data_IF_443517070601
#
_entry.id   IF_443517070601
#
_cell.length_a   1.000
_cell.length_b   1.000
_cell.length_c   1.000
_cell.angle_alpha   90.00
_cell.angle_beta   90.00
_cell.angle_gamma   90.00
#
_symmetry.space_group_name_H-M   'P 1'
#
loop_
_entity.id
_entity.type
_entity.pdbx_description
1 polymer ?
#
# COMPACT_ATOMS: atom_id res chain seq x y z
N UNK A 1 7.92 23.91 -7.86
CA UNK A 1 7.23 25.29 -8.11
C UNK A 1 7.19 25.79 -7.08
N UNK A 2 7.42 25.62 -5.40
CA UNK A 2 7.40 26.52 -4.15
C UNK A 2 8.28 27.49 -4.49
N UNK A 3 9.79 27.47 -5.16
CA UNK A 3 10.76 28.43 -5.39
C UNK A 3 10.49 29.23 -6.27
N UNK A 4 9.65 28.71 -7.66
CA UNK A 4 9.20 29.64 -8.51
C UNK A 4 8.27 30.35 -8.22
N UNK A 5 7.09 30.20 -7.21
CA UNK A 5 6.21 31.21 -6.58
C UNK A 5 6.58 32.34 -5.68
N UNK A 6 7.40 31.58 -5.18
CA UNK A 6 8.35 32.67 -4.40
C UNK A 6 8.99 33.81 -4.66
N UNK A 7 9.61 33.42 -6.07
CA UNK A 7 10.16 34.25 -7.14
C UNK A 7 9.56 34.90 -7.63
N UNK A 8 8.20 34.94 -7.99
CA UNK A 8 7.50 35.54 -9.00
C UNK A 8 6.13 36.13 -7.99
N UNK A 9 5.83 35.40 -6.84
CA UNK A 9 4.90 36.11 -6.56
C UNK A 9 3.18 35.28 -7.08
N UNK A 10 3.22 34.29 -7.62
CA UNK A 10 2.30 33.28 -8.38
C UNK A 10 1.88 32.22 -8.54
N UNK A 11 1.09 32.02 -8.74
CA UNK A 11 0.80 29.79 -8.31
C UNK A 11 0.91 29.21 -9.27
N UNK A 12 1.67 28.10 -9.79
CA UNK A 12 1.61 27.45 -10.18
C UNK A 12 0.74 27.55 -11.98
N UNK A 13 -0.38 27.39 -11.10
CA UNK A 13 -1.76 27.98 -12.34
C UNK A 13 -2.15 29.38 -12.95
N UNK A 14 -1.21 30.43 -12.13
CA UNK A 14 -1.07 31.45 -13.00
C UNK A 14 -0.47 31.54 -13.99
N UNK A 15 0.67 30.64 -13.54
CA UNK A 15 2.05 30.70 -14.64
C UNK A 15 1.61 30.19 -15.98
N UNK A 16 1.15 28.82 -15.35
CA UNK A 16 0.42 28.24 -16.96
C UNK A 16 -0.45 28.92 -17.22
N UNK A 17 -1.69 29.75 -17.13
CA UNK A 17 -2.94 31.23 -17.57
C UNK A 17 -2.10 31.78 -18.46
N UNK A 18 -0.96 32.36 -17.80
CA UNK A 18 0.01 33.26 -18.89
C UNK A 18 0.33 33.08 -19.74
N UNK A 19 1.64 31.51 -19.79
CA UNK A 19 2.19 31.16 -20.86
C UNK A 19 1.75 29.91 -21.31
N UNK A 20 0.41 29.54 -21.53
CA UNK A 20 -0.51 28.67 -22.38
C UNK A 20 0.60 27.13 -22.16
N UNK A 21 1.16 27.11 -21.34
CA UNK A 21 2.12 25.90 -20.78
C UNK A 21 1.86 24.92 -19.67
N UNK A 22 1.58 23.38 -20.74
CA UNK A 22 0.88 22.44 -19.67
C UNK A 22 2.14 22.57 -18.62
N UNK A 23 1.79 22.51 -16.60
CA UNK A 23 2.35 21.84 -15.48
C UNK A 23 3.63 21.47 -15.42
N UNK A 24 3.18 20.47 -16.33
CA UNK A 24 4.55 18.71 -16.62
C UNK A 24 5.71 19.40 -17.59
N UNK A 25 5.30 20.51 -18.35
CA UNK A 25 6.20 21.07 -18.99
C UNK A 25 6.86 22.30 -18.66
N UNK A 26 6.56 22.54 -16.94
CA UNK A 26 6.98 23.69 -16.35
C UNK A 26 8.36 23.05 -16.05
N UNK A 27 8.45 22.04 -15.49
CA UNK A 27 9.23 21.19 -14.71
C UNK A 27 10.86 21.08 -15.50
N UNK A 28 11.04 21.50 -17.04
CA UNK A 28 12.15 21.71 -18.06
C UNK A 28 12.61 22.90 -17.54
N UNK A 29 12.09 23.96 -17.68
CA UNK A 29 12.79 25.68 -17.87
C UNK A 29 13.55 25.75 -16.37
N UNK A 30 14.71 25.76 -17.53
CA UNK A 30 16.03 26.74 -16.34
C UNK A 30 16.99 25.51 -15.94
N UNK A 31 16.43 24.31 -16.89
CA UNK A 31 18.26 23.24 -16.11
C UNK A 31 17.65 22.44 -15.29
N UNK A 32 16.97 23.19 -14.00
CA UNK A 32 16.36 22.08 -12.89
C UNK A 32 15.30 21.18 -13.12
N UNK A 33 15.95 19.96 -13.32
CA UNK A 33 15.30 18.91 -13.32
C UNK A 33 14.50 18.84 -11.38
N UNK A 34 13.02 19.39 -11.78
CA UNK A 34 12.30 19.27 -10.29
C UNK A 34 11.86 17.68 -10.26
N UNK A 35 12.32 17.07 -9.27
CA UNK A 35 11.92 15.50 -9.21
C UNK A 35 10.58 15.45 -9.49
N UNK A 36 10.02 15.17 -10.45
CA UNK A 36 8.78 14.85 -10.78
C UNK A 36 8.17 14.23 -9.81
N UNK A 37 6.89 14.70 -8.94
CA UNK A 37 6.32 14.36 -7.51
C UNK A 37 5.83 13.03 -8.26
N UNK A 38 6.54 12.26 -8.81
CA UNK A 38 5.85 10.65 -9.47
C UNK A 38 5.23 9.75 -7.86
N UNK A 39 4.67 10.33 -7.00
CA UNK A 39 3.84 9.87 -5.88
C UNK A 39 2.55 9.66 -7.32
N UNK A 40 2.58 9.05 -7.72
CA UNK A 40 1.33 7.96 -8.75
C UNK A 40 -0.07 7.60 -8.05
N UNK A 41 -0.48 8.47 -7.69
CA UNK A 41 -2.10 7.94 -7.40
C UNK A 41 -3.44 8.63 -8.11
N UNK A 42 -3.68 7.65 -9.03
CA UNK A 42 -4.84 7.95 -10.05
C UNK A 42 -6.09 7.87 -9.45
N UNK A 43 -7.15 8.33 -10.16
CA UNK A 43 -8.43 8.58 -10.02
C UNK A 43 -9.14 7.23 -9.84
N UNK A 44 -8.29 5.79 -10.49
CA UNK A 44 -8.90 4.39 -10.29
C UNK A 44 -8.40 3.70 -9.15
N UNK A 45 -9.33 3.32 -7.94
CA UNK A 45 -8.47 2.42 -6.85
C UNK A 45 -9.14 0.50 -7.43
N UNK A 46 -8.24 0.00 -7.29
CA UNK A 46 -7.95 -1.76 -7.70
C UNK A 46 -7.71 -2.19 -6.34
N UNK A 47 -8.87 -3.15 -6.35
CA UNK A 47 -8.52 -4.31 -5.00
C UNK A 47 -8.54 -5.46 -5.19
N UNK A 48 -7.38 -6.41 -4.96
CA UNK A 48 -7.32 -7.74 -5.82
C UNK A 48 -7.00 -8.77 -4.59
N UNK A 49 -7.55 -10.45 -5.00
CA UNK A 49 -7.07 -11.60 -4.05
C UNK A 49 -7.68 -11.54 -2.86
N UNK A 50 -7.15 -11.69 -1.82
CA UNK A 50 -7.64 -11.90 -0.37
C UNK A 50 -8.19 -13.30 0.19
N UNK A 51 -9.06 -13.45 0.86
CA UNK A 51 -10.00 -14.23 1.49
C UNK A 51 -11.46 -14.07 1.25
N UNK A 52 -12.51 -14.61 0.90
CA UNK A 52 -13.57 -14.23 1.13
C UNK A 52 -14.41 -15.66 1.99
N UNK A 53 -15.27 -14.96 2.82
CA UNK A 53 -16.23 -15.76 3.27
C UNK A 53 -17.18 -16.69 3.20
N UNK A 54 -18.02 -17.44 2.18
CA UNK A 54 -18.82 -18.22 1.70
C UNK A 54 -19.64 -18.79 2.51
N UNK A 55 -20.01 -18.64 3.71
CA UNK A 55 -20.53 -18.71 5.04
C UNK A 55 -20.01 -20.31 5.53
N UNK A 56 -18.99 -20.79 4.97
CA UNK A 56 -18.72 -22.28 5.85
C UNK A 56 -16.69 -22.08 5.94
N UNK A 57 -16.43 -21.64 5.08
CA UNK A 57 -14.93 -21.34 5.39
C UNK A 57 -14.27 -20.31 4.18
N UNK A 58 -13.09 -20.06 4.54
CA UNK A 58 -12.10 -18.86 4.20
C UNK A 58 -12.02 -19.20 2.65
N UNK A 59 -11.96 -18.76 1.20
CA UNK A 59 -11.89 -19.07 0.12
C UNK A 59 -10.89 -18.16 -0.69
N UNK A 60 -10.19 -18.61 -0.99
CA UNK A 60 -9.10 -17.41 -1.86
C UNK A 60 -10.29 -17.18 -3.31
N UNK A 61 -9.83 -16.23 -3.30
CA UNK A 61 -10.04 -15.01 -4.86
C UNK A 61 -9.14 -14.52 -5.82
N UNK A 62 -9.57 -14.95 -6.53
CA UNK A 62 -8.46 -14.38 -7.76
C UNK A 62 -8.71 -12.75 -8.42
N UNK A 63 -9.82 -12.70 -8.03
CA UNK A 63 -10.93 -11.35 -8.50
C UNK A 63 -10.16 -10.44 -8.19
N UNK A 64 -10.52 -9.19 -9.06
CA UNK A 64 -9.97 -8.45 -9.44
C UNK A 64 -11.39 -7.51 -9.20
N UNK A 65 -11.38 -6.12 -8.13
CA UNK A 65 -12.46 -5.46 -8.38
C UNK A 65 -11.74 -3.67 -8.56
N UNK A 66 -12.63 -2.69 -9.05
CA UNK A 66 -12.56 -1.27 -8.64
C UNK A 66 -13.47 -0.41 -9.04
N UNK A 67 -12.93 0.63 -8.17
CA UNK A 67 -13.85 1.76 -8.31
C UNK A 67 -13.04 2.60 -8.51
N UNK A 68 -13.65 4.52 -9.32
CA UNK A 68 -13.02 5.30 -9.21
C UNK A 68 -13.04 5.78 -7.76
N UNK A 69 -12.02 6.35 -7.31
CA UNK A 69 -11.51 6.50 -5.73
C UNK A 69 -12.86 8.05 -5.39
N UNK A 70 -13.11 7.96 -4.05
CA UNK A 70 -14.11 9.68 -3.86
C UNK A 70 -15.14 9.28 -4.55
N UNK A 71 -15.51 8.29 -5.35
CA UNK A 71 -16.78 7.86 -6.46
C UNK A 71 -17.87 7.42 -4.68
N UNK A 72 -18.86 7.72 -5.09
CA UNK A 72 -20.11 6.64 -4.52
C UNK A 72 -20.40 5.49 -5.27
N UNK A 73 -20.64 4.15 -4.79
CA UNK A 73 -20.96 3.55 -5.53
C UNK A 73 -20.20 2.13 -5.29
N UNK A 74 -20.68 0.60 -4.98
CA UNK A 74 -20.14 -0.26 -5.13
C UNK A 74 -18.72 -0.86 -6.08
N UNK A 75 -18.09 -1.85 -5.43
CA UNK A 75 -17.23 -1.60 -6.90
C UNK A 75 -17.26 -2.22 -7.98
N UNK A 76 -16.47 -2.58 -8.84
CA UNK A 76 -17.13 -3.33 -10.45
C UNK A 76 -15.89 -3.83 -10.16
N UNK A 77 -16.10 -5.43 -11.35
CA UNK A 77 -15.52 -6.28 -11.80
C UNK A 77 -14.28 -5.67 -12.62
N UNK A 78 -12.83 -5.97 -12.63
CA UNK A 78 -12.43 -5.57 -13.27
C UNK A 78 -11.65 -6.65 -14.41
N UNK A 79 -11.51 -8.03 -13.47
CA UNK A 79 -10.79 -9.05 -14.04
C UNK A 79 -10.16 -9.84 -12.98
N UNK A 80 -9.21 -10.98 -12.79
CA UNK A 80 -8.70 -11.95 -12.46
C UNK A 80 -7.03 -11.68 -12.62
N UNK A 81 -6.90 -12.20 -11.14
CA UNK A 81 -4.75 -12.71 -11.37
C UNK A 81 -5.02 -14.33 -11.97
N UNK A 82 -4.06 -14.31 -12.76
CA UNK A 82 -4.05 -15.41 -13.81
C UNK A 82 -3.06 -16.74 -13.13
N UNK A 83 -2.39 -16.05 -11.66
CA UNK A 83 -1.62 -16.91 -10.96
C UNK A 83 -2.74 -17.73 -9.80
N UNK A 84 -2.98 -18.52 -10.26
CA UNK A 84 -4.48 -18.97 -9.34
C UNK A 84 -4.11 -19.79 -7.94
N UNK A 85 -4.08 -19.29 -7.53
CA UNK A 85 -3.89 -19.84 -6.02
C UNK A 85 -2.58 -19.04 -4.69
N UNK A 86 -2.43 -17.65 -5.42
CA UNK A 86 -1.32 -16.75 -4.90
C UNK A 86 -1.82 -15.96 -4.31
N UNK A 87 -3.33 -15.87 -3.31
CA UNK A 87 -4.45 -15.06 -3.37
C UNK A 87 -4.32 -14.40 -1.91
N UNK A 88 -4.03 -14.90 -0.85
CA UNK A 88 -3.73 -14.74 0.27
C UNK A 88 -1.87 -13.30 0.47
N UNK A 89 -2.70 -12.72 1.04
CA UNK A 89 -1.30 -11.55 1.49
C UNK A 89 -0.67 -11.31 -0.05
N UNK A 90 -1.39 -11.13 -0.88
CA UNK A 90 -0.30 -10.04 -2.12
C UNK A 90 -0.51 -8.62 -1.77
N UNK A 91 0.60 -7.91 -2.48
CA UNK A 91 0.78 -6.87 -2.15
C UNK A 91 0.83 -6.09 -3.43
N UNK A 92 -0.01 -4.76 -3.67
CA UNK A 92 -0.01 -3.93 -5.21
C UNK A 92 0.96 -2.47 -4.98
N UNK A 93 1.00 -1.99 -6.15
CA UNK A 93 1.45 -1.34 -6.18
C UNK A 93 1.78 -0.36 -7.72
N UNK A 94 1.62 0.78 -8.30
CA UNK A 94 1.79 1.12 -9.61
C UNK A 94 2.43 2.13 -9.86
N UNK A 95 2.78 2.34 -11.40
CA UNK A 95 2.93 3.54 -11.63
C UNK A 95 2.23 4.96 -12.24
N UNK A 96 0.91 4.69 -11.89
CA UNK A 96 -0.33 4.84 -12.74
C UNK A 96 -0.58 4.46 -13.53
N UNK A 97 -0.11 4.28 -14.80
CA UNK A 97 -0.66 3.13 -15.86
C UNK A 97 -1.00 1.96 -15.95
N UNK A 98 0.80 1.53 -14.72
CA UNK A 98 1.03 -0.05 -14.82
C UNK A 98 0.79 -0.38 -13.59
N UNK A 99 -0.61 -0.93 -12.97
CA UNK A 99 -0.61 -1.94 -11.77
C UNK A 99 0.46 -3.28 -11.63
N UNK A 100 1.12 -3.31 -10.74
CA UNK A 100 1.89 -4.53 -10.34
C UNK A 100 1.32 -5.36 -9.07
N UNK A 101 0.95 -6.74 -8.90
CA UNK A 101 0.66 -7.73 -7.68
C UNK A 101 1.89 -8.08 -7.67
N UNK A 102 2.10 -8.78 -6.28
CA UNK A 102 3.41 -9.48 -6.06
C UNK A 102 2.93 -10.81 -5.14
N UNK A 103 3.87 -11.27 -4.68
CA UNK A 103 4.41 -12.49 -4.23
C UNK A 103 2.97 -13.14 -3.98
N UNK A 104 2.56 -13.66 -2.69
CA UNK A 104 1.31 -14.16 -2.42
C UNK A 104 1.29 -15.61 -1.66
N UNK A 105 0.43 -16.46 -1.01
CA UNK A 105 0.41 -17.46 -0.21
C UNK A 105 -1.49 -18.49 -0.77
N UNK A 106 -0.87 -19.69 -0.57
CA UNK A 106 -2.40 -20.57 -0.65
C UNK A 106 -2.19 -21.37 0.45
N UNK A 107 -3.41 -22.17 0.97
CA UNK A 107 -3.46 -23.04 2.19
C UNK A 107 -4.19 -24.13 1.11
N UNK A 108 -4.74 -23.55 -0.06
CA UNK A 108 -5.51 -24.66 -0.48
C UNK A 108 -4.79 -25.80 -1.52
N UNK A 109 -5.18 -27.24 -1.36
CA UNK A 109 -4.05 -28.72 -1.95
C UNK A 109 -2.63 -27.98 -1.08
N UNK A 110 -2.42 -27.76 -0.45
CA UNK A 110 -1.03 -27.77 0.50
C UNK A 110 -0.42 -26.28 0.33
N UNK A 111 0.28 -26.29 1.73
CA UNK A 111 0.70 -24.70 1.69
C UNK A 111 1.82 -24.52 0.73
N UNK A 112 1.52 -23.06 -0.07
CA UNK A 112 2.51 -22.29 -0.93
C UNK A 112 2.76 -21.19 -0.73
N UNK A 113 3.97 -20.49 -1.64
CA UNK A 113 4.26 -19.30 -1.45
C UNK A 113 4.72 -18.86 -2.76
N UNK A 114 4.46 -17.96 -3.56
CA UNK A 114 4.77 -17.64 -4.72
C UNK A 114 5.71 -16.35 -5.02
N UNK A 115 6.77 -16.32 -5.96
CA UNK A 115 7.29 -15.22 -6.44
C UNK A 115 6.77 -13.94 -7.49
N UNK A 116 5.66 -14.91 -8.43
CA UNK A 116 4.96 -13.63 -8.61
C UNK A 116 4.81 -12.29 -8.97
N UNK A 117 5.80 -12.01 -10.31
CA UNK A 117 5.08 -10.66 -10.41
C UNK A 117 4.05 -9.86 -11.09
N UNK A 118 2.98 -9.74 -11.06
CA UNK A 118 1.72 -9.88 -12.13
C UNK A 118 1.34 -8.42 -12.53
N UNK A 119 0.69 -7.76 -13.78
CA UNK A 119 0.71 -6.84 -13.58
C UNK A 119 -0.86 -6.79 -14.89
N UNK A 120 -1.33 -5.41 -14.58
CA UNK A 120 -2.74 -5.04 -15.21
C UNK A 120 -2.52 -3.85 -16.07
N UNK A 121 -3.20 -3.28 -16.95
CA UNK A 121 -3.43 -1.97 -17.37
C UNK A 121 -4.52 -1.24 -16.46
N UNK A 122 -3.71 -0.34 -15.56
CA UNK A 122 -4.45 0.17 -14.43
C UNK A 122 -6.31 0.46 -15.42
N UNK A 123 -6.10 1.75 -16.66
CA UNK A 123 -7.39 2.13 -17.20
C UNK A 123 -8.21 1.06 -18.22
N UNK A 124 -7.93 0.09 -18.05
CA UNK A 124 -8.63 -1.35 -19.18
C UNK A 124 -8.63 -2.30 -17.75
N UNK A 125 -10.09 -2.82 -18.28
CA UNK A 125 -10.49 -4.33 -17.75
C UNK A 125 -9.90 -4.99 -18.08
N UNK A 126 -9.74 -6.08 -17.66
CA UNK A 126 -8.69 -7.40 -17.72
C UNK A 126 -8.44 -7.96 -16.74
N UNK A 127 -7.76 -9.48 -17.03
CA UNK A 127 -6.80 -10.57 -16.20
C UNK A 127 -5.51 -9.88 -15.79
N UNK A 128 -4.59 -10.39 -15.09
CA UNK A 128 -3.23 -9.73 -15.02
C UNK A 128 -2.40 -10.82 -15.77
N UNK A 129 -1.22 -9.96 -16.29
CA UNK A 129 -0.27 -10.77 -17.15
C UNK A 129 0.93 -10.95 -16.52
N UNK A 130 1.56 -11.97 -17.00
CA UNK A 130 2.79 -11.85 -16.30
C UNK A 130 4.23 -10.83 -16.17
N UNK A 131 4.62 -10.60 -14.77
CA UNK A 131 5.51 -9.46 -15.42
C UNK A 131 7.12 -9.47 -14.78
N UNK A 132 7.10 -10.92 -14.05
CA UNK A 132 8.56 -11.66 -13.57
C UNK A 132 8.38 -12.18 -12.46
N UNK A 133 9.57 -12.52 -11.64
CA UNK A 133 9.55 -12.75 -10.35
C UNK A 133 10.02 -12.03 -9.36
N UNK A 134 10.20 -12.01 -8.33
CA UNK A 134 10.93 -11.76 -7.15
C UNK A 134 11.89 -12.53 -6.45
N UNK A 135 12.83 -11.95 -6.02
CA UNK A 135 13.96 -12.75 -5.80
C UNK A 135 13.94 -14.23 -5.39
N UNK A 136 12.92 -14.32 -4.66
CA UNK A 136 12.31 -15.93 -3.96
C UNK A 136 10.70 -15.69 -3.69
N UNK A 137 10.43 -16.65 -3.32
CA UNK A 137 8.43 -17.02 -3.14
C UNK A 137 8.34 -16.49 -1.87
N UNK A 138 7.53 -15.54 -1.44
CA UNK A 138 7.82 -14.74 -0.15
C UNK A 138 6.22 -13.68 -0.46
N UNK A 139 5.42 -13.59 0.84
CA UNK A 139 4.31 -13.07 1.49
C UNK A 139 4.20 -12.36 2.16
N UNK A 140 3.15 -11.56 2.56
CA UNK A 140 3.16 -10.54 4.03
C UNK A 140 3.89 -9.27 3.80
N UNK A 141 4.59 -9.04 2.93
CA UNK A 141 5.36 -7.60 2.57
C UNK A 141 4.58 -6.50 2.36
N UNK A 142 5.53 -5.45 2.62
CA UNK A 142 4.14 -4.46 2.12
C UNK A 142 5.28 -3.65 0.56
N UNK A 143 4.51 -2.97 0.25
CA UNK A 143 4.88 -2.51 -1.47
C UNK A 143 4.88 -0.81 -1.45
N UNK A 144 6.04 -0.37 -1.86
CA UNK A 144 6.10 1.04 -2.54
C UNK A 144 6.93 0.96 -3.87
N UNK A 145 6.96 2.84 -4.48
CA UNK A 145 6.58 3.08 -5.92
C UNK A 145 6.92 4.18 -5.39
N UNK A 146 8.63 4.27 -6.98
CA UNK A 146 8.65 5.76 -6.99
C UNK A 146 8.31 6.16 -8.40
N UNK A 147 7.13 5.76 -8.63
CA UNK A 147 6.71 5.46 -10.74
C UNK A 147 7.80 4.84 -11.53
N UNK A 148 8.57 4.92 -11.52
CA UNK A 148 9.58 4.15 -12.48
C UNK A 148 10.20 3.04 -11.80
N UNK A 149 10.44 2.59 -10.32
CA UNK A 149 10.56 1.40 -9.85
C UNK A 149 9.51 0.52 -8.52
N UNK A 150 9.27 -0.54 -8.71
CA UNK A 150 8.39 -0.96 -7.16
C UNK A 150 9.35 -1.71 -6.30
N UNK A 151 9.13 -1.63 -5.21
CA UNK A 151 9.52 -2.06 -4.08
C UNK A 151 8.94 -3.12 -3.57
N UNK A 152 9.31 -4.15 -2.52
CA UNK A 152 9.52 -5.37 -2.05
C UNK A 152 9.61 -5.05 -0.52
N UNK A 153 8.96 -4.83 0.25
CA UNK A 153 9.90 -4.96 1.46
C UNK A 153 9.31 -6.10 2.57
N UNK A 154 10.88 -6.99 2.93
CA UNK A 154 10.26 -8.29 3.88
C UNK A 154 9.99 -8.79 3.45
N UNK A 155 8.94 -9.51 3.95
CA UNK A 155 7.99 -10.72 4.00
C UNK A 155 8.46 -11.80 4.69
N UNK A 156 7.44 -13.40 4.41
CA UNK A 156 8.40 -14.15 5.24
C UNK A 156 8.11 -15.73 3.81
N UNK A 157 9.18 -16.12 4.40
CA UNK A 157 9.19 -17.60 3.95
C UNK A 157 8.67 -18.78 4.33
N UNK A 158 7.58 -19.84 3.48
CA UNK A 158 6.96 -20.95 4.22
C UNK A 158 8.29 -21.76 4.67
N UNK A 159 9.54 -22.15 4.36
CA UNK A 159 10.43 -22.91 4.58
C UNK A 159 10.24 -23.24 6.22
N UNK A 160 10.55 -22.28 6.97
CA UNK A 160 10.61 -21.66 8.23
C UNK A 160 9.52 -20.89 8.73
N UNK A 161 9.00 -20.12 8.21
CA UNK A 161 7.71 -19.14 8.55
C UNK A 161 8.84 -18.00 9.17
N UNK A 162 10.13 -17.95 8.67
CA UNK A 162 11.30 -17.07 9.06
C UNK A 162 10.68 -15.97 8.00
N UNK A 163 10.63 -14.32 9.07
CA UNK A 163 11.13 -13.34 8.35
C UNK A 163 12.08 -12.66 7.54
N UNK A 164 11.75 -12.38 6.71
CA UNK A 164 13.13 -11.36 5.62
C UNK A 164 13.28 -10.09 6.15
N UNK A 165 14.37 -9.76 6.00
CA UNK A 165 14.98 -8.12 6.13
C UNK A 165 15.26 -7.90 4.27
N UNK A 166 15.17 -8.40 3.28
CA UNK A 166 15.47 -8.27 2.23
C UNK A 166 14.58 -7.32 1.46
N UNK A 167 14.66 -6.25 0.67
CA UNK A 167 13.99 -5.44 -0.68
C UNK A 167 14.16 -5.97 -1.82
N UNK A 168 13.35 -6.38 -2.28
CA UNK A 168 13.19 -6.47 -3.66
C UNK A 168 12.95 -5.19 -4.79
N UNK A 169 13.11 -5.14 -5.80
CA UNK A 169 13.20 -3.81 -6.31
C UNK A 169 12.88 -4.14 -8.11
N UNK A 170 12.05 -3.63 -8.86
CA UNK A 170 12.48 -4.19 -10.35
C UNK A 170 11.48 -2.65 -10.98
N UNK A 171 11.66 -2.44 -12.11
CA UNK A 171 11.18 -1.61 -13.10
C UNK A 171 9.86 -2.11 -13.23
N UNK A 172 8.62 -1.18 -12.97
CA UNK A 172 7.22 -1.54 -13.61
C UNK A 172 7.12 -1.37 -14.70
N UNK A 173 7.77 -0.38 -15.35
CA UNK A 173 7.21 -0.18 -16.88
C UNK A 173 7.61 -1.73 -18.01
N UNK A 174 8.45 -2.41 -17.57
CA UNK A 174 8.58 -3.34 -18.43
C UNK A 174 8.63 -4.67 -17.54
N UNK A 175 8.50 -5.70 -17.82
CA UNK A 175 8.32 -7.68 -18.03
C UNK A 175 10.02 -7.49 -17.38
N UNK A 176 10.35 -7.80 -16.19
CA UNK A 176 11.36 -8.25 -15.97
C UNK A 176 11.69 -8.65 -13.99
N UNK A 177 12.30 -9.53 -14.01
CA UNK A 177 12.73 -9.90 -12.11
C UNK A 177 13.24 -9.19 -11.25
N UNK A 178 12.82 -9.42 -10.26
CA UNK A 178 13.25 -8.43 -9.11
C UNK A 178 14.83 -8.93 -9.18
N UNK A 179 15.41 -7.47 -8.15
CA UNK A 179 16.56 -7.22 -7.88
C UNK A 179 16.72 -7.16 -6.48
N UNK A 180 17.83 -7.39 -5.56
CA UNK A 180 18.08 -7.18 -4.74
C UNK A 180 18.20 -5.40 -4.01
N UNK A 181 17.89 -4.56 -3.69
CA UNK A 181 18.09 -3.36 -2.94
C UNK A 181 18.84 -3.29 -1.82
N UNK A 182 18.60 -3.74 -0.75
CA UNK A 182 19.09 -4.13 0.32
C UNK A 182 18.48 -4.88 1.45
N UNK A 183 18.47 -3.95 2.89
CA UNK A 183 18.00 -4.95 3.86
C UNK A 183 17.11 -3.65 5.23
N UNK A 184 16.06 -4.29 5.14
CA UNK A 184 16.07 -3.64 7.09
C UNK A 184 16.76 -3.33 8.10
N UNK A 185 16.69 -1.83 8.65
CA UNK A 185 17.84 -1.54 9.35
C UNK A 185 18.05 -2.40 10.64
N UNK A 186 16.98 -2.86 11.04
CA UNK A 186 16.00 -3.93 12.23
C UNK A 186 15.86 -5.05 11.95
N UNK A 187 16.87 -6.12 13.06
CA UNK A 187 16.80 -7.67 12.55
C UNK A 187 15.73 -8.23 13.27
N UNK A 188 14.65 -7.17 14.08
CA UNK A 188 13.39 -8.08 14.10
C UNK A 188 12.65 -7.58 12.94
N UNK A 189 12.05 -8.51 12.37
CA UNK A 189 11.61 -8.60 10.73
C UNK A 189 9.73 -8.57 11.17
N UNK A 190 9.52 -7.40 11.01
CA UNK A 190 7.84 -7.44 11.15
C UNK A 190 7.04 -7.57 9.62
N UNK A 191 6.31 -8.78 9.30
CA UNK A 191 5.26 -8.65 8.70
C UNK A 191 4.08 -7.74 8.76
N UNK A 192 3.15 -7.76 7.84
CA UNK A 192 1.75 -6.98 7.87
C UNK A 192 1.63 -5.67 8.69
N UNK A 193 2.81 -4.97 8.38
CA UNK A 193 3.13 -3.60 8.43
C UNK A 193 2.66 -2.63 7.00
N UNK A 194 2.30 -1.57 7.08
CA UNK A 194 2.32 -0.79 5.96
C UNK A 194 3.26 0.14 5.34
N UNK A 195 3.08 0.33 4.16
CA UNK A 195 3.82 1.51 3.48
C UNK A 195 3.05 2.57 2.59
N UNK A 196 4.29 3.60 3.09
CA UNK A 196 3.73 4.81 2.09
C UNK A 196 5.01 5.40 1.11
N UNK A 197 5.00 6.23 0.43
CA UNK A 197 5.73 7.01 0.12
C UNK A 197 5.66 8.03 -1.02
N UNK A 198 6.61 8.85 -1.23
CA UNK A 198 6.46 10.50 -1.84
C UNK A 198 7.44 10.53 -3.19
N UNK A 199 7.43 9.53 -3.75
CA UNK A 199 8.88 9.43 -5.15
C UNK A 199 10.09 9.73 -4.64
N UNK A 200 10.46 10.03 -3.67
CA UNK A 200 11.98 9.92 -2.78
C UNK A 200 12.22 9.49 -1.87
N UNK A 201 11.26 8.64 -1.38
CA UNK A 201 11.26 7.27 0.10
C UNK A 201 10.27 6.96 0.10
N UNK A 202 10.77 5.92 0.33
CA UNK A 202 9.41 4.73 0.92
C UNK A 202 9.10 4.85 2.24
N UNK A 203 8.83 4.36 2.69
CA UNK A 203 8.63 4.39 3.95
C UNK A 203 7.80 3.24 4.71
N UNK A 204 8.03 2.24 5.61
CA UNK A 204 7.32 1.55 6.07
C UNK A 204 6.92 2.13 7.35
N UNK A 205 6.02 1.01 7.59
CA UNK A 205 5.06 0.98 8.90
C UNK A 205 5.66 -0.28 9.70
N UNK A 206 5.89 -0.26 11.04
CA UNK A 206 6.48 -2.25 11.53
C UNK A 206 5.06 -2.65 11.85
N UNK A 207 5.27 -3.66 11.30
CA UNK A 207 4.33 -4.53 11.77
C UNK A 207 4.31 -5.73 13.00
N UNK A 208 4.07 -7.07 13.22
CA UNK A 208 4.18 -7.96 14.31
C UNK A 208 5.63 -8.96 13.44
N UNK A 209 6.50 -9.17 14.86
CA UNK A 209 7.67 -10.46 14.30
C UNK A 209 7.13 -11.81 14.24
N UNK A 210 7.85 -12.50 13.52
CA UNK A 210 6.79 -13.90 13.75
C UNK A 210 7.19 -15.01 15.09
N UNK A 211 7.83 -13.97 15.72
CA UNK A 211 7.60 -14.17 17.20
C UNK A 211 6.67 -13.93 18.66
N UNK A 212 5.65 -13.31 17.43
CA UNK A 212 4.46 -12.56 18.32
C UNK A 212 4.78 -11.88 18.92
N UNK A 213 6.21 -11.15 19.01
CA UNK A 213 6.22 -10.11 19.37
C UNK A 213 5.69 -8.42 19.57
N UNK A 214 4.85 -8.32 20.50
CA UNK A 214 4.15 -6.94 20.51
C UNK A 214 4.79 -5.96 20.85
N UNK A 215 4.41 -4.66 20.61
CA UNK A 215 4.96 -3.15 20.80
C UNK A 215 6.01 -2.36 20.32
N UNK A 216 6.33 -2.53 18.75
CA UNK A 216 7.07 -1.75 18.25
C UNK A 216 6.41 -1.06 17.80
N UNK A 217 6.92 0.17 17.08
CA UNK A 217 5.95 1.17 16.73
C UNK A 217 7.03 1.90 15.63
N UNK A 218 8.04 1.41 15.33
CA UNK A 218 9.25 2.20 14.41
C UNK A 218 8.24 2.52 12.91
N UNK A 219 8.89 3.80 12.25
CA UNK A 219 8.67 3.67 10.89
C UNK A 219 10.47 3.93 10.35
N UNK A 220 10.36 3.07 9.19
CA UNK A 220 11.63 2.68 8.74
C UNK A 220 11.78 3.87 7.48
N UNK A 221 12.66 4.17 6.79
CA UNK A 221 12.26 4.68 5.70
C UNK A 221 13.87 4.32 4.79
N UNK A 222 13.94 4.51 2.90
CA UNK A 222 14.79 4.30 2.77
C UNK A 222 14.56 5.36 1.48
N UNK A 223 15.79 5.60 1.00
CA UNK A 223 15.33 6.64 0.02
C UNK A 223 15.80 5.74 -1.94
N UNK A 224 14.67 5.69 -2.20
CA UNK A 224 14.50 5.37 -3.66
C UNK A 224 15.07 4.97 -4.92
N UNK A 225 15.96 6.23 -4.79
CA UNK A 225 16.88 6.61 -5.70
C UNK A 225 17.83 5.50 -6.22
N UNK A 226 18.55 4.89 -4.81
CA UNK A 226 20.17 4.40 -4.60
C UNK A 226 20.12 3.16 -3.93
N UNK A 227 20.61 2.15 -3.68
CA UNK A 227 20.70 0.70 -3.14
C UNK A 227 21.01 1.27 -2.09
N UNK A 228 19.78 0.55 -0.76
CA UNK A 228 20.54 0.88 0.98
C UNK A 228 19.43 0.39 1.35
N UNK A 229 20.51 0.01 2.90
CA UNK A 229 19.74 -0.21 4.09
C UNK A 229 18.81 0.96 4.13
N UNK A 230 17.30 0.68 4.65
CA UNK A 230 16.70 1.12 5.60
C UNK A 230 17.39 2.27 6.69
N UNK A 231 16.70 2.93 6.84
CA UNK A 231 17.00 4.07 8.17
C UNK A 231 15.57 4.07 9.32
N UNK A 232 15.90 4.50 10.30
CA UNK A 232 15.28 4.91 11.38
C UNK A 232 14.69 6.19 11.08
N UNK A 233 12.97 6.44 10.27
CA UNK A 233 12.08 7.43 10.19
C UNK A 233 11.42 8.11 11.73
N UNK A 234 11.35 7.37 12.66
CA UNK A 234 10.29 7.68 14.05
C UNK A 234 9.48 6.89 13.99
N UNK A 235 8.71 6.96 14.72
CA UNK A 235 7.58 6.11 16.26
C UNK A 235 6.18 6.54 15.41
N UNK A 236 5.18 5.13 15.25
CA UNK A 236 3.81 5.49 15.36
C UNK A 236 3.04 5.78 16.07
N UNK A 237 2.25 6.28 16.76
CA UNK A 237 1.42 6.90 17.87
C UNK A 237 0.96 6.17 18.55
N UNK A 238 1.09 4.66 18.15
CA UNK A 238 0.16 3.47 18.95
C UNK A 238 1.11 1.83 18.55
N UNK A 239 1.49 1.55 19.74
CA UNK A 239 2.51 0.14 19.56
C UNK A 239 1.90 -1.23 19.38
N UNK A 240 2.48 -1.36 18.20
CA UNK A 240 2.42 -3.05 18.13
C UNK A 240 1.54 -3.26 16.88
N UNK A 241 1.40 -2.54 16.39
CA UNK A 241 -0.11 -2.68 14.82
C UNK A 241 0.39 -3.59 14.07
N UNK A 242 -0.78 -4.29 13.86
CA UNK A 242 -0.42 -5.07 12.48
C UNK A 242 -1.63 -4.90 11.82
N UNK A 243 -1.69 -5.38 10.70
CA UNK A 243 -2.90 -5.35 9.61
C UNK A 243 -2.71 -3.54 9.21
N UNK A 244 -1.88 -3.35 8.95
CA UNK A 244 -1.82 -1.80 8.50
C UNK A 244 -1.95 -1.60 7.09
N UNK A 245 -2.69 -0.50 6.95
CA UNK A 245 -2.49 -0.29 5.68
C UNK A 245 -2.34 1.29 5.14
N UNK A 246 -1.55 1.70 3.78
CA UNK A 246 -0.82 3.16 3.47
C UNK A 246 -1.23 3.55 2.30
N UNK A 247 -1.57 4.77 2.50
CA UNK A 247 -2.05 5.86 1.52
C UNK A 247 -1.42 7.22 1.99
N UNK A 248 -0.80 7.83 0.67
CA UNK A 248 -0.48 9.14 0.73
C UNK A 248 -0.84 10.12 -0.11
N UNK A 249 -0.45 11.42 -0.45
CA UNK A 249 -0.18 12.36 -1.15
C UNK A 249 1.42 12.37 -1.62
N UNK A 250 1.62 13.87 -2.08
CA UNK A 250 3.09 14.36 -2.29
C UNK A 250 4.06 14.72 -1.16
N UNK A 251 2.83 14.69 0.07
CA UNK A 251 3.49 15.19 1.43
C UNK A 251 2.70 14.74 2.50
N UNK A 252 2.35 13.97 2.57
CA UNK A 252 1.64 13.16 3.86
C UNK A 252 1.65 11.86 3.49
N UNK A 253 2.42 10.93 4.52
CA UNK A 253 1.90 9.47 4.12
C UNK A 253 0.90 9.03 5.41
N UNK A 254 -0.47 8.66 5.02
CA UNK A 254 -1.57 8.37 6.39
C UNK A 254 -1.15 6.89 6.47
N UNK A 255 -1.54 6.36 7.53
CA UNK A 255 -1.25 4.66 8.00
C UNK A 255 -2.57 5.03 8.79
N UNK A 256 -3.13 3.74 8.47
CA UNK A 256 -4.72 3.82 8.88
C UNK A 256 -4.63 2.25 9.91
N UNK A 257 -4.95 2.42 10.83
CA UNK A 257 -4.93 1.15 11.93
C UNK A 257 -4.86 -0.04 11.72
N UNK A 258 -4.91 -1.17 13.12
CA UNK A 258 -4.82 -2.27 13.05
C UNK A 258 -4.88 -2.83 14.27
N UNK A 259 -4.86 -4.24 14.27
CA UNK A 259 -4.43 -4.45 16.01
C UNK A 259 -2.64 -4.09 16.68
N UNK A 260 -2.96 -3.88 18.11
CA UNK A 260 -2.08 -3.39 18.41
C UNK A 260 -1.58 -4.35 19.68
N UNK A 261 -2.19 -5.29 20.17
CA UNK A 261 -1.64 -6.52 20.78
C UNK A 261 -2.89 -7.77 20.13
N UNK A 262 -2.06 -8.98 20.62
CA UNK A 262 -2.78 -10.22 20.52
C UNK A 262 -4.31 -10.06 20.48
N UNK A 263 -4.94 -9.32 20.70
CA UNK A 263 -6.39 -9.40 21.37
C UNK A 263 -6.96 -8.09 21.63
N UNK A 264 -6.31 -6.66 20.99
CA UNK A 264 -7.00 -5.54 20.91
C UNK A 264 -6.78 -5.18 19.37
N UNK A 265 -8.06 -4.58 18.56
CA UNK A 265 -7.96 -3.96 17.60
C UNK A 265 -7.82 -2.24 18.11
N UNK A 266 -6.79 -1.47 17.01
CA UNK A 266 -7.38 0.08 17.09
C UNK A 266 -8.07 0.77 15.50
N UNK A 267 -8.49 1.52 16.21
CA UNK A 267 -9.03 2.49 15.51
C UNK A 267 -8.19 4.04 14.88
N UNK A 268 -7.03 4.02 15.21
CA UNK A 268 -6.15 5.17 15.46
C UNK A 268 -5.78 5.16 13.76
N UNK A 269 -6.03 6.25 13.13
CA UNK A 269 -4.90 6.47 11.92
C UNK A 269 -4.01 7.82 12.61
N UNK A 270 -3.16 7.54 11.69
CA UNK A 270 -1.75 8.40 11.70
C UNK A 270 -1.34 8.97 10.55
N UNK A 271 -0.10 10.31 11.02
CA UNK A 271 0.24 10.51 9.72
C UNK A 271 1.85 11.02 9.84
N UNK A 272 2.39 11.05 9.12
CA UNK A 272 3.66 11.21 9.01
C UNK A 272 3.93 12.76 7.52
N UNK A 273 4.42 13.16 7.60
CA UNK A 273 5.33 14.31 6.39
C UNK A 273 6.66 13.11 5.92
N UNK A 274 6.02 12.91 4.76
CA UNK A 274 7.31 11.82 4.48
C UNK A 274 8.44 12.58 4.03
N UNK A 275 8.78 14.07 3.99
CA UNK A 275 10.50 14.34 3.40
C UNK A 275 11.07 14.58 4.44
N UNK A 276 10.13 14.43 6.02
CA UNK A 276 11.00 15.09 7.05
C UNK A 276 10.85 13.45 8.27
N UNK A 277 12.60 13.29 8.76
CA UNK A 277 12.35 12.28 9.90
C UNK A 277 11.31 12.63 11.01
N UNK A 278 10.69 12.04 11.74
CA UNK A 278 9.93 12.57 13.12
C UNK A 278 8.86 10.99 13.31
N UNK A 279 8.28 11.55 14.43
CA UNK A 279 7.44 10.34 15.57
C UNK A 279 6.11 11.07 14.27
N UNK A 280 4.99 9.63 13.64
CA UNK A 280 3.94 10.45 13.50
C UNK A 280 2.87 11.00 14.53
N UNK A 281 1.51 11.34 13.99
CA UNK A 281 1.06 12.20 14.65
C UNK A 281 -0.47 11.87 14.43
N UNK A 282 -1.25 11.79 15.87
CA UNK A 282 -2.56 11.02 15.29
C UNK A 282 -3.44 12.35 14.28
N UNK A 283 -4.26 11.33 13.44
CA UNK A 283 -4.99 11.90 12.10
C UNK A 283 -6.49 12.00 12.68
N UNK A 284 -6.43 10.97 13.58
CA UNK A 284 -7.78 10.54 13.79
C UNK A 284 -8.57 9.17 13.56
N UNK A 285 -9.81 8.77 13.45
CA UNK A 285 -9.97 7.54 14.21
C UNK A 285 -10.70 7.08 12.34
N UNK A 286 -10.87 5.32 12.29
CA UNK A 286 -11.55 4.73 11.34
C UNK A 286 -12.97 4.94 12.05
N UNK A 287 -13.94 4.42 10.62
CA UNK A 287 -15.50 4.45 11.36
C UNK A 287 -15.93 3.05 12.72
N UNK A 288 -15.27 2.27 12.32
CA UNK A 288 -15.31 1.27 13.00
C UNK A 288 -14.05 0.49 13.89
N UNK A 289 -13.74 0.02 15.20
CA UNK A 289 -13.17 -0.67 15.19
C UNK A 289 -12.93 -2.34 14.95
N UNK A 290 -11.82 -2.54 14.26
CA UNK A 290 -11.52 -3.57 13.93
C UNK A 290 -10.32 -2.92 13.04
N UNK A 291 -9.58 -4.85 13.15
CA UNK A 291 -8.04 -5.08 12.30
C UNK A 291 -8.53 -4.65 10.77
N UNK A 292 -7.91 -3.25 9.98
CA UNK A 292 -8.34 -3.39 8.41
C UNK A 292 -7.04 -4.49 8.13
N UNK A 293 -7.85 -5.66 7.57
CA UNK A 293 -7.03 -7.05 6.31
C UNK A 293 -6.42 -7.84 7.41
N UNK A 294 -7.18 -8.15 8.73
CA UNK A 294 -6.55 -9.15 9.33
C UNK A 294 -7.44 -10.01 9.40
N UNK A 295 -6.95 -11.63 8.99
CA UNK A 295 -8.24 -12.49 9.39
C UNK A 295 -8.01 -13.46 10.36
N UNK A 296 -9.12 -14.17 11.18
CA UNK A 296 -8.75 -14.86 12.47
C UNK A 296 -7.78 -15.91 12.35
N UNK A 297 -6.98 -15.39 12.82
CA UNK A 297 -5.52 -16.28 13.64
C UNK A 297 -4.58 -16.11 12.68
N UNK A 298 -4.13 -15.58 12.04
CA UNK A 298 -2.33 -15.19 11.87
C UNK A 298 -2.88 -14.20 10.29
N UNK A 299 -2.26 -13.08 10.34
CA UNK A 299 -1.26 -12.40 9.14
C UNK A 299 -2.83 -11.39 8.04
N UNK A 300 -2.45 -10.52 8.40
CA UNK A 300 -3.27 -9.29 7.18
C UNK A 300 -1.98 -9.01 6.33
N UNK A 301 -1.93 -8.87 4.95
CA UNK A 301 -1.28 -8.09 4.07
C UNK A 301 -1.65 -6.57 4.54
N UNK A 302 -0.69 -5.54 4.85
CA UNK A 302 -0.75 -3.98 4.61
C UNK A 302 -1.08 -3.29 3.86
N UNK A 303 -1.48 -3.77 2.39
CA UNK A 303 -1.91 -3.28 1.13
C UNK A 303 -3.37 -2.50 0.80
N UNK A 304 -4.38 -2.42 1.70
CA UNK A 304 -5.25 -2.46 1.51
C UNK A 304 -6.03 -1.01 1.08
N UNK A 305 -5.30 0.04 1.37
CA UNK A 305 -5.26 1.48 1.14
C UNK A 305 -5.20 2.14 -0.07
N UNK A 306 -5.52 3.14 -0.91
CA UNK A 306 -5.47 3.42 -1.94
C UNK A 306 -5.72 5.33 -1.91
N UNK A 307 -5.30 6.16 -3.00
CA UNK A 307 -5.57 7.56 -2.93
C UNK A 307 -5.51 8.11 -4.24
N UNK A 308 -6.31 8.75 -4.50
CA UNK A 308 -5.91 9.83 -5.76
C UNK A 308 -5.60 11.40 -5.58
N UNK A 309 -4.56 11.54 -4.35
CA UNK A 309 -3.29 12.98 -4.24
C UNK A 309 -4.70 13.54 -2.93
N UNK A 310 -5.91 13.22 -3.04
CA UNK A 310 -7.22 14.07 -2.24
C UNK A 310 -7.58 13.54 -1.06
N UNK A 311 -8.24 12.44 -1.52
CA UNK A 311 -8.89 11.38 -0.59
C UNK A 311 -7.83 9.59 -0.71
N UNK A 312 -7.82 9.30 0.71
CA UNK A 312 -7.40 8.16 0.96
C UNK A 312 -8.80 7.03 1.26
N UNK A 313 -8.75 6.48 0.39
CA UNK A 313 -9.77 4.93 0.90
C UNK A 313 -9.47 4.13 1.63
N UNK A 314 -10.02 2.68 2.43
CA UNK A 314 -9.50 1.65 3.02
C UNK A 314 -10.45 0.56 2.82
N UNK A 315 -10.11 -0.38 2.35
CA UNK A 315 -11.07 -1.33 1.82
C UNK A 315 -11.30 -2.43 2.95
N UNK A 316 -12.51 -2.94 3.14
CA UNK A 316 -12.73 -4.14 3.74
C UNK A 316 -11.64 -4.57 5.33
N UNK A 317 -11.58 -5.45 5.73
CA UNK A 317 -10.75 -5.87 6.90
C UNK A 317 -11.52 -7.19 7.77
N UNK A 318 -11.31 -7.02 9.15
CA UNK A 318 -11.94 -7.96 10.24
C UNK A 318 -11.29 -7.37 11.59
N UNK A 319 -12.74 -7.65 11.95
CA UNK A 319 -12.45 -6.84 13.58
C UNK A 319 -12.46 -9.00 14.16
N UNK A 320 -11.75 -8.74 15.67
CA UNK A 320 -11.32 -9.90 16.14
C UNK A 320 -12.29 -10.33 16.60
N UNK A 321 -12.76 -11.73 16.56
CA UNK A 321 -13.78 -12.34 16.82
C UNK A 321 -15.21 -11.67 16.22
N UNK A 322 -15.44 -11.19 15.19
CA UNK A 322 -16.36 -10.44 14.45
C UNK A 322 -16.70 -11.17 13.09
N UNK A 323 -17.46 -10.33 12.28
CA UNK A 323 -17.41 -10.69 10.51
C UNK A 323 -15.93 -10.23 9.74
N UNK A 324 -16.17 -10.38 9.10
CA UNK A 324 -15.56 -9.42 7.50
C UNK A 324 -16.18 -8.52 7.67
N UNK A 325 -15.50 -7.55 6.65
CA UNK A 325 -15.98 -6.12 6.52
C UNK A 325 -15.95 -6.00 4.93
N UNK A 326 -16.96 -5.75 4.52
CA UNK A 326 -16.88 -5.16 3.33
C UNK A 326 -16.97 -3.28 3.04
N UNK A 327 -16.99 -3.12 4.38
CA UNK A 327 -16.76 -1.40 4.20
C UNK A 327 -15.67 -0.71 3.12
N UNK A 328 -15.87 0.63 2.98
CA UNK A 328 -15.18 1.52 2.52
C UNK A 328 -15.22 2.71 3.28
N UNK A 329 -13.77 3.22 3.96
CA UNK A 329 -13.95 4.14 4.63
C UNK A 329 -12.89 4.93 4.19
N UNK A 330 -13.05 6.20 3.92
CA UNK A 330 -12.15 7.45 3.22
C UNK A 330 -11.93 8.70 4.43
N UNK A 331 -10.73 8.97 3.48
CA UNK A 331 -10.50 10.29 4.39
C UNK A 331 -10.16 11.52 3.18
N UNK A 332 -10.21 12.73 3.83
CA UNK A 332 -8.91 13.92 2.98
C UNK A 332 -7.93 13.93 3.92
N UNK A 333 -6.89 13.61 2.85
CA UNK A 333 -5.42 13.21 3.40
C UNK A 333 -4.68 14.78 3.96
N UNK A 334 -5.02 15.99 3.59
CA UNK A 334 -4.63 17.26 4.04
C UNK A 334 -5.57 17.18 5.30
N UNK A 335 -7.11 17.45 5.58
CA UNK A 335 -7.26 17.14 6.75
C UNK A 335 -7.34 16.42 7.86
N UNK A 336 -6.77 16.50 8.55
CA UNK A 336 -6.96 15.77 10.46
C UNK A 336 -8.86 15.86 10.86
N UNK A 337 -9.16 14.44 11.18
CA UNK A 337 -10.02 14.07 11.66
C UNK A 337 -10.52 12.35 11.35
N UNK A 338 -12.03 12.49 11.49
CA UNK A 338 -11.95 11.14 11.94
C UNK A 338 -12.38 10.46 10.34
N UNK A 339 -12.22 9.16 9.74
CA UNK A 339 -12.64 8.90 8.18
C UNK A 339 -14.19 8.81 8.63
N UNK A 340 -15.08 8.68 7.22
CA UNK A 340 -16.13 8.63 7.10
C UNK A 340 -16.60 7.32 6.15
N UNK A 341 -17.55 6.82 6.54
CA UNK A 341 -17.97 5.85 5.70
C UNK A 341 -18.73 6.11 4.51
N UNK A 342 -17.84 5.56 3.03
CA UNK A 342 -18.50 5.45 1.90
C UNK A 342 -19.62 5.21 1.48
N UNK A 343 -20.18 4.39 2.31
CA UNK A 343 -21.73 3.63 2.82
C UNK A 343 -21.81 3.02 0.87
N UNK A 344 -20.55 2.59 0.88
CA UNK A 344 -20.53 1.61 -0.18
C UNK A 344 -19.81 0.35 0.08
N UNK A 345 -19.73 -0.78 -0.52
CA UNK A 345 -19.45 -1.94 -0.22
C UNK A 345 -18.55 -2.38 -1.54
N UNK A 346 -17.31 -3.09 -0.92
CA UNK A 346 -16.56 -4.59 -2.07
C UNK A 346 -18.19 -5.48 -2.22
N UNK A 347 -17.56 -6.21 -3.50
CA UNK A 347 -18.58 -6.73 -3.83
C UNK A 347 -19.10 -8.04 -3.29
N UNK A 348 -18.06 -8.43 -2.31
CA UNK A 348 -17.90 -9.62 -1.46
C UNK A 348 -16.97 -9.05 -0.01
N UNK A 349 -17.64 -9.31 1.16
CA UNK A 349 -17.25 -9.33 2.26
C UNK A 349 -15.57 -10.04 2.24
N UNK A 350 -14.59 -9.26 2.32
CA UNK A 350 -13.09 -9.65 1.82
C UNK A 350 -11.99 -9.44 2.91
N UNK A 351 -10.87 -10.06 3.68
CA UNK A 351 -9.55 -9.60 4.23
C UNK A 351 -8.36 -10.26 3.46
N UNK A 352 -7.19 -9.25 3.83
CA UNK A 352 -5.92 -10.42 2.71
C UNK A 352 -6.02 -9.80 2.14
N UNK A 353 -6.58 -8.65 1.09
CA UNK A 353 -6.24 -8.25 -0.39
C UNK A 353 -4.93 -7.37 -0.24
N UNK A 354 -4.77 -7.18 -1.86
CA UNK A 354 -3.74 -6.12 -2.14
C UNK A 354 -4.62 -4.75 -2.24
N UNK A 355 -4.04 -3.81 -2.48
CA UNK A 355 -4.71 -2.75 -3.50
C UNK A 355 -3.53 -1.66 -4.11
N UNK A 356 -4.34 -0.92 -5.06
CA UNK A 356 -3.34 -0.16 -5.70
C UNK A 356 -4.06 1.00 -6.22
N UNK A 357 -3.50 2.03 -6.56
CA UNK A 357 -3.90 3.09 -7.63
C UNK A 357 -3.56 3.74 -9.05
N UNK A 358 -4.31 4.24 -9.99
CA UNK A 358 -3.70 4.46 -10.79
C UNK A 358 -5.10 5.46 -11.58
N UNK A 359 -4.78 5.40 -13.44
CA UNK A 359 -5.97 5.97 -14.41
C UNK A 359 -5.49 5.00 -15.54
#
# INVERSE_FOLDING_TARGET
>A
MAEIEKLMGASASDIEKVMNIAVDDIEKVMGVEYPSSAVWTGTRGLVFGGSRNDGSSQVPTDIIDYKTVSSTGAMSDFGDLTVTGANYYVCGLSNGTRGVVTGGYTHIGGNAMYNNLQYVTVGSTGNTTDAGDLTQAKCDGVTASNGTNGYYFAGMILASWADLQEIDYWAIATSNNASDFGDLSTSAIDTQGGAINDATYGLRYKGITSSSTWGNKYIDYMTMASTSNTSDFGDMTVTGAQGLGGCEDTTRGVNWSGRYDGSNDTNVIDYVTTATTGDATDFGDVTYSGNIGDGAGNQASGANAVSNLTKGEVYGGYSQGGPYHANIDYITIQTTGNATSAGDDLTAENNQLGALSGT
#
